data_IF_513212301235
#
_entry.id   IF_513212301235
#
_cell.length_a   1.000
_cell.length_b   1.000
_cell.length_c   1.000
_cell.angle_alpha   90.00
_cell.angle_beta   90.00
_cell.angle_gamma   90.00
#
_symmetry.space_group_name_H-M   'P 1'
#
loop_
_entity.id
_entity.type
_entity.pdbx_description
1 polymer ?
2 non-polymer ?
3 water ?
#
# COMPACT_ATOMS: atom_id res chain seq x y z
N UNK A 1 10.28 -24.43 -9.23
CA UNK A 1 11.19 -24.01 -8.15
C UNK A 1 10.54 -22.75 -7.60
N UNK A 2 10.30 -22.68 -6.32
CA UNK A 2 9.65 -21.54 -5.73
C UNK A 2 10.66 -20.39 -5.58
N UNK A 3 10.15 -19.15 -5.33
CA UNK A 3 11.00 -18.06 -5.02
C UNK A 3 11.72 -18.34 -3.68
N UNK A 4 12.86 -17.67 -3.48
CA UNK A 4 13.50 -17.62 -2.19
C UNK A 4 12.76 -16.68 -1.23
N UNK A 5 12.11 -15.66 -1.80
CA UNK A 5 11.37 -14.68 -0.98
C UNK A 5 10.26 -14.01 -1.82
N UNK A 6 9.20 -13.63 -1.12
CA UNK A 6 8.21 -12.74 -1.68
C UNK A 6 8.29 -11.46 -0.91
N UNK A 7 8.37 -10.34 -1.64
CA UNK A 7 8.49 -9.05 -1.02
C UNK A 7 7.27 -8.23 -1.46
N UNK A 8 6.45 -7.86 -0.48
CA UNK A 8 5.24 -7.13 -0.75
C UNK A 8 5.43 -5.67 -0.47
N UNK A 9 4.93 -4.82 -1.40
CA UNK A 9 4.62 -3.46 -1.02
C UNK A 9 3.48 -3.47 0.04
N UNK A 10 3.36 -2.41 0.80
CA UNK A 10 2.26 -2.25 1.74
C UNK A 10 1.03 -1.58 1.02
N UNK A 11 1.08 -0.27 0.81
CA UNK A 11 -0.06 0.46 0.33
C UNK A 11 -0.42 0.14 -1.09
N UNK A 12 -1.62 -0.41 -1.27
CA UNK A 12 -2.12 -0.82 -2.56
C UNK A 12 -1.90 -2.26 -2.87
N UNK A 13 -1.13 -2.97 -2.00
CA UNK A 13 -0.84 -4.39 -2.20
C UNK A 13 -1.45 -5.19 -1.04
N UNK A 14 -1.01 -4.96 0.17
CA UNK A 14 -1.59 -5.69 1.30
C UNK A 14 -3.04 -5.26 1.58
N UNK A 15 -3.25 -3.95 1.46
CA UNK A 15 -4.51 -3.28 1.71
C UNK A 15 -4.60 -2.18 0.64
N UNK A 16 -5.83 -1.83 0.22
CA UNK A 16 -6.06 -0.68 -0.70
C UNK A 16 -6.12 0.53 0.25
N UNK A 17 -4.97 0.95 0.77
CA UNK A 17 -4.90 1.87 1.88
C UNK A 17 -5.65 3.20 1.57
N UNK A 18 -5.38 3.80 0.41
CA UNK A 18 -5.99 5.08 0.08
C UNK A 18 -7.50 4.94 -0.09
N UNK A 19 -7.92 4.03 -0.93
CA UNK A 19 -9.34 3.94 -1.25
C UNK A 19 -10.18 3.49 -0.08
N UNK A 20 -9.65 2.53 0.71
CA UNK A 20 -10.44 1.85 1.71
C UNK A 20 -10.08 2.28 3.14
N UNK A 21 -9.06 3.08 3.31
CA UNK A 21 -8.53 3.42 4.64
C UNK A 21 -8.50 4.95 4.79
N UNK A 22 -7.58 5.61 4.10
CA UNK A 22 -7.48 7.04 4.26
C UNK A 22 -8.80 7.77 3.86
N UNK A 23 -9.38 7.40 2.71
CA UNK A 23 -10.61 8.05 2.27
C UNK A 23 -11.70 7.89 3.28
N UNK A 24 -11.82 6.67 3.87
CA UNK A 24 -12.84 6.38 4.86
C UNK A 24 -12.62 7.22 6.10
N UNK A 25 -11.34 7.33 6.55
CA UNK A 25 -11.05 8.15 7.72
C UNK A 25 -11.38 9.62 7.53
N UNK A 26 -11.20 10.13 6.33
CA UNK A 26 -11.63 11.48 6.03
C UNK A 26 -13.16 11.61 6.16
N UNK A 27 -13.83 10.68 5.55
CA UNK A 27 -15.33 10.73 5.55
C UNK A 27 -15.88 10.58 6.96
N UNK A 28 -15.24 9.71 7.76
CA UNK A 28 -15.72 9.50 9.16
C UNK A 28 -15.47 10.76 9.99
N UNK A 29 -14.39 11.47 9.72
CA UNK A 29 -14.06 12.72 10.38
C UNK A 29 -15.12 13.78 10.02
N UNK A 30 -15.36 13.95 8.72
CA UNK A 30 -16.31 14.88 8.26
C UNK A 30 -17.69 14.59 8.84
N UNK A 31 -18.12 13.36 8.92
CA UNK A 31 -19.35 13.03 9.49
C UNK A 31 -19.45 13.38 10.98
N UNK A 32 -18.39 13.02 11.73
CA UNK A 32 -18.37 13.28 13.16
C UNK A 32 -18.47 14.79 13.43
N UNK A 33 -17.90 15.59 12.56
CA UNK A 33 -17.93 17.04 12.69
C UNK A 33 -19.16 17.71 12.05
N UNK A 34 -20.06 16.87 11.49
CA UNK A 34 -21.26 17.37 10.85
C UNK A 34 -20.95 18.36 9.79
N UNK A 35 -20.05 18.02 8.88
CA UNK A 35 -19.68 18.93 7.82
C UNK A 35 -20.48 18.71 6.53
N UNK A 36 -21.19 17.62 6.45
CA UNK A 36 -21.96 17.32 5.25
C UNK A 36 -21.05 17.28 3.98
N UNK A 37 -19.91 16.59 4.08
CA UNK A 37 -18.94 16.39 3.03
C UNK A 37 -18.70 14.89 2.92
N UNK A 38 -18.74 14.33 1.76
CA UNK A 38 -18.36 12.99 1.43
C UNK A 38 -17.44 12.95 0.28
N UNK A 39 -16.31 12.26 0.41
CA UNK A 39 -15.39 12.04 -0.63
C UNK A 39 -15.56 10.63 -1.18
N UNK A 40 -16.25 10.45 -2.27
CA UNK A 40 -16.48 9.16 -2.92
C UNK A 40 -15.12 8.74 -3.58
N UNK A 41 -15.16 7.57 -4.14
CA UNK A 41 -13.95 6.97 -4.74
C UNK A 41 -13.31 7.91 -5.75
N UNK A 42 -14.10 8.31 -6.75
CA UNK A 42 -13.51 9.04 -7.88
C UNK A 42 -13.00 10.43 -7.49
N UNK A 43 -13.79 11.18 -6.70
CA UNK A 43 -13.32 12.47 -6.25
C UNK A 43 -12.06 12.27 -5.46
N UNK A 44 -12.03 11.35 -4.53
CA UNK A 44 -10.82 11.11 -3.75
C UNK A 44 -9.59 10.87 -4.59
N UNK A 45 -9.75 10.11 -5.69
CA UNK A 45 -8.67 9.93 -6.62
C UNK A 45 -8.11 11.24 -7.15
N UNK A 46 -9.03 12.17 -7.49
CA UNK A 46 -8.58 13.43 -7.93
C UNK A 46 -7.84 14.24 -6.85
N UNK A 47 -8.37 14.20 -5.65
CA UNK A 47 -7.79 14.95 -4.55
C UNK A 47 -6.38 14.41 -4.14
N UNK A 48 -6.20 13.12 -4.38
CA UNK A 48 -4.88 12.49 -4.14
C UNK A 48 -3.77 13.11 -4.97
N UNK A 49 -4.14 13.78 -6.07
CA UNK A 49 -3.15 14.36 -6.97
C UNK A 49 -2.82 15.81 -6.55
N UNK A 50 -3.58 16.39 -5.61
CA UNK A 50 -3.40 17.80 -5.28
C UNK A 50 -2.24 18.02 -4.30
N UNK A 51 -2.13 17.14 -3.32
CA UNK A 51 -1.22 17.29 -2.26
C UNK A 51 -1.52 16.39 -1.10
N UNK A 52 -0.81 16.68 0.01
CA UNK A 52 -1.09 15.97 1.25
C UNK A 52 -2.46 16.25 1.82
N UNK A 53 -2.79 15.57 2.87
CA UNK A 53 -4.14 15.59 3.46
C UNK A 53 -4.65 16.97 3.81
N UNK A 54 -3.86 17.82 4.40
CA UNK A 54 -4.27 19.21 4.74
C UNK A 54 -4.47 20.02 3.48
N UNK A 55 -3.57 19.86 2.51
CA UNK A 55 -3.57 20.64 1.29
C UNK A 55 -4.80 20.26 0.46
N UNK A 56 -5.15 18.98 0.42
CA UNK A 56 -6.29 18.58 -0.44
C UNK A 56 -7.57 18.99 0.24
N UNK A 57 -7.70 19.03 1.54
CA UNK A 57 -8.90 19.56 2.22
C UNK A 57 -9.04 21.03 2.00
N UNK A 58 -7.96 21.79 2.03
CA UNK A 58 -7.98 23.18 1.82
C UNK A 58 -8.43 23.48 0.39
N UNK A 59 -7.87 22.76 -0.58
CA UNK A 59 -8.20 22.96 -1.96
C UNK A 59 -9.62 22.61 -2.22
N UNK A 60 -10.15 21.53 -1.70
CA UNK A 60 -11.51 21.12 -1.86
C UNK A 60 -12.44 22.18 -1.32
N UNK A 61 -12.25 22.67 -0.12
CA UNK A 61 -13.14 23.67 0.44
C UNK A 61 -13.03 24.99 -0.28
N UNK A 62 -11.85 25.38 -0.75
CA UNK A 62 -11.76 26.59 -1.56
C UNK A 62 -12.55 26.49 -2.84
N UNK A 63 -12.67 25.30 -3.42
CA UNK A 63 -13.33 25.14 -4.68
C UNK A 63 -14.80 25.03 -4.43
N UNK A 64 -15.28 24.16 -3.56
CA UNK A 64 -16.69 23.84 -3.41
C UNK A 64 -17.40 24.66 -2.41
N UNK A 65 -16.64 25.24 -1.48
CA UNK A 65 -17.14 26.02 -0.38
C UNK A 65 -16.76 25.41 0.97
N UNK A 66 -16.53 26.29 1.93
CA UNK A 66 -16.19 25.86 3.26
C UNK A 66 -17.49 25.48 4.00
N UNK A 67 -17.41 24.50 4.90
CA UNK A 67 -18.58 24.13 5.69
C UNK A 67 -19.07 25.28 6.50
N UNK A 68 -20.37 25.25 6.76
CA UNK A 68 -20.99 26.28 7.60
C UNK A 68 -20.30 26.41 8.98
N UNK A 69 -19.91 25.26 9.56
CA UNK A 69 -19.17 25.28 10.88
C UNK A 69 -17.75 25.86 10.93
N UNK A 70 -17.12 26.00 9.74
CA UNK A 70 -15.74 26.48 9.66
C UNK A 70 -15.66 27.94 10.03
N UNK A 71 -14.54 28.34 10.71
CA UNK A 71 -14.24 29.77 10.84
C UNK A 71 -14.03 30.49 9.54
N UNK A 72 -14.16 31.83 9.58
CA UNK A 72 -14.02 32.68 8.41
C UNK A 72 -12.57 33.23 8.25
N UNK A 73 -11.95 33.52 9.40
CA UNK A 73 -10.58 34.04 9.47
C UNK A 73 -9.57 33.05 8.81
N UNK A 74 -8.63 33.55 7.99
CA UNK A 74 -7.56 32.73 7.36
C UNK A 74 -6.68 31.90 8.38
N UNK A 75 -6.18 32.55 9.43
CA UNK A 75 -5.41 31.85 10.46
C UNK A 75 -6.24 30.80 11.20
N UNK A 76 -7.48 31.14 11.56
CA UNK A 76 -8.38 30.18 12.18
C UNK A 76 -8.78 29.02 11.22
N UNK A 77 -8.96 29.29 9.92
CA UNK A 77 -9.15 28.24 8.95
C UNK A 77 -7.99 27.24 8.93
N UNK A 78 -6.77 27.77 8.94
CA UNK A 78 -5.57 26.92 8.97
C UNK A 78 -5.56 25.99 10.19
N UNK A 79 -5.94 26.50 11.37
CA UNK A 79 -6.06 25.72 12.56
C UNK A 79 -7.18 24.67 12.45
N UNK A 80 -8.28 25.06 11.84
CA UNK A 80 -9.41 24.15 11.64
C UNK A 80 -8.97 22.96 10.78
N UNK A 81 -8.30 23.24 9.68
CA UNK A 81 -7.77 22.18 8.84
C UNK A 81 -6.78 21.28 9.57
N UNK A 82 -5.92 21.89 10.33
CA UNK A 82 -4.97 21.12 11.17
C UNK A 82 -5.70 20.18 12.09
N UNK A 83 -6.75 20.65 12.78
CA UNK A 83 -7.55 19.84 13.67
C UNK A 83 -8.23 18.67 12.95
N UNK A 84 -8.85 18.99 11.78
CA UNK A 84 -9.41 17.95 10.98
C UNK A 84 -8.44 16.86 10.61
N UNK A 85 -7.26 17.27 10.18
CA UNK A 85 -6.29 16.31 9.73
C UNK A 85 -5.73 15.47 10.94
N UNK A 86 -5.54 16.10 12.09
CA UNK A 86 -5.12 15.38 13.23
C UNK A 86 -6.15 14.32 13.59
N UNK A 87 -7.44 14.65 13.58
CA UNK A 87 -8.50 13.74 13.84
C UNK A 87 -8.52 12.60 12.83
N UNK A 88 -8.42 12.97 11.52
CA UNK A 88 -8.39 11.92 10.49
C UNK A 88 -7.24 10.91 10.72
N UNK A 89 -6.10 11.47 11.12
CA UNK A 89 -4.87 10.66 11.34
C UNK A 89 -5.02 9.69 12.55
N UNK A 90 -5.61 10.18 13.58
CA UNK A 90 -5.98 9.38 14.75
C UNK A 90 -6.95 8.30 14.34
N UNK A 91 -8.00 8.71 13.60
CA UNK A 91 -9.00 7.69 13.26
C UNK A 91 -8.41 6.59 12.36
N UNK A 92 -7.58 6.98 11.41
CA UNK A 92 -7.05 5.97 10.48
C UNK A 92 -6.27 4.87 11.28
N UNK A 93 -5.50 5.25 12.28
CA UNK A 93 -4.80 4.26 13.10
C UNK A 93 -5.74 3.46 13.90
N UNK A 94 -6.83 4.01 14.42
CA UNK A 94 -7.87 3.26 15.09
C UNK A 94 -8.53 2.25 14.14
N UNK A 95 -8.80 2.69 12.88
CA UNK A 95 -9.39 1.78 11.93
C UNK A 95 -8.52 0.52 11.71
N UNK A 96 -7.21 0.71 11.66
CA UNK A 96 -6.32 -0.46 11.51
C UNK A 96 -6.42 -1.37 12.74
N UNK A 97 -6.35 -0.73 13.90
CA UNK A 97 -6.34 -1.50 15.11
C UNK A 97 -7.61 -2.30 15.30
N UNK A 98 -8.74 -1.73 14.92
CA UNK A 98 -10.06 -2.39 14.96
C UNK A 98 -10.32 -3.41 13.88
N UNK A 99 -9.33 -3.55 12.99
CA UNK A 99 -9.44 -4.48 11.87
C UNK A 99 -10.53 -4.11 10.88
N UNK A 100 -10.68 -2.83 10.66
CA UNK A 100 -11.71 -2.34 9.71
C UNK A 100 -11.23 -2.00 8.29
N UNK A 101 -9.94 -2.13 8.09
CA UNK A 101 -9.32 -1.98 6.78
C UNK A 101 -9.16 -3.36 6.24
N UNK A 102 -9.83 -3.75 5.17
CA UNK A 102 -9.64 -5.14 4.74
C UNK A 102 -8.38 -5.40 3.97
N UNK A 103 -7.76 -6.59 4.15
CA UNK A 103 -6.75 -7.06 3.20
C UNK A 103 -7.32 -7.13 1.80
N UNK A 104 -6.44 -6.95 0.85
CA UNK A 104 -6.85 -7.18 -0.54
C UNK A 104 -7.10 -8.65 -0.77
N UNK A 105 -7.89 -9.00 -1.79
CA UNK A 105 -8.15 -10.43 -2.09
C UNK A 105 -6.91 -11.19 -2.40
N UNK A 106 -6.78 -12.37 -1.79
CA UNK A 106 -5.63 -13.23 -2.03
C UNK A 106 -4.37 -12.97 -1.22
N UNK A 107 -4.34 -11.85 -0.48
CA UNK A 107 -3.12 -11.55 0.26
C UNK A 107 -2.81 -12.57 1.34
N UNK A 108 -3.79 -12.82 2.22
CA UNK A 108 -3.57 -13.78 3.31
C UNK A 108 -3.25 -15.15 2.68
N UNK A 109 -3.93 -15.56 1.67
CA UNK A 109 -3.69 -16.83 0.98
C UNK A 109 -2.28 -16.93 0.47
N UNK A 110 -1.81 -15.89 -0.20
CA UNK A 110 -0.49 -15.94 -0.75
C UNK A 110 0.61 -15.91 0.31
N UNK A 111 0.45 -15.07 1.31
CA UNK A 111 1.36 -15.03 2.44
C UNK A 111 1.44 -16.43 3.06
N UNK A 112 0.28 -17.06 3.29
CA UNK A 112 0.32 -18.40 3.94
C UNK A 112 0.93 -19.43 3.02
N UNK A 113 0.75 -19.39 1.72
CA UNK A 113 1.40 -20.29 0.79
C UNK A 113 2.93 -20.18 0.95
N UNK A 114 3.42 -18.94 0.97
CA UNK A 114 4.83 -18.68 1.14
C UNK A 114 5.34 -19.26 2.46
N UNK A 115 4.69 -18.89 3.57
CA UNK A 115 5.19 -19.20 4.86
C UNK A 115 5.17 -20.71 5.06
N UNK A 116 4.21 -21.41 4.50
CA UNK A 116 4.11 -22.86 4.65
C UNK A 116 5.05 -23.65 3.75
N UNK A 117 5.64 -22.99 2.80
CA UNK A 117 6.52 -23.59 1.79
C UNK A 117 7.94 -23.09 1.92
N UNK A 118 8.33 -22.52 3.05
CA UNK A 118 9.68 -22.06 3.27
C UNK A 118 10.20 -20.89 2.50
N UNK A 119 9.27 -20.08 1.98
CA UNK A 119 9.61 -18.91 1.22
C UNK A 119 9.57 -17.73 2.22
N UNK A 120 10.64 -16.91 2.26
CA UNK A 120 10.68 -15.79 3.18
C UNK A 120 9.67 -14.73 2.69
N UNK A 121 9.14 -13.97 3.64
CA UNK A 121 8.19 -12.93 3.32
C UNK A 121 8.63 -11.64 3.99
N UNK A 122 8.68 -10.56 3.25
CA UNK A 122 8.99 -9.23 3.76
C UNK A 122 7.98 -8.25 3.18
N UNK A 123 7.88 -7.11 3.87
CA UNK A 123 7.11 -5.96 3.41
C UNK A 123 8.04 -4.74 3.22
N UNK A 124 7.98 -4.10 2.09
CA UNK A 124 8.90 -3.01 1.66
C UNK A 124 8.11 -1.76 1.28
N UNK A 125 8.14 -0.66 2.06
CA UNK A 125 7.23 0.47 1.93
C UNK A 125 7.95 1.76 2.19
N UNK A 126 7.47 2.83 1.57
CA UNK A 126 7.84 4.20 1.91
C UNK A 126 7.00 4.79 3.08
N UNK A 127 5.90 4.11 3.48
CA UNK A 127 5.02 4.60 4.51
C UNK A 127 5.77 4.51 5.86
N UNK A 128 5.22 5.17 6.88
CA UNK A 128 5.82 5.13 8.15
C UNK A 128 5.72 3.74 8.77
N UNK A 129 6.73 3.41 9.52
CA UNK A 129 6.80 2.13 10.14
C UNK A 129 5.61 1.80 11.02
N UNK A 130 5.10 2.74 11.84
CA UNK A 130 4.02 2.35 12.70
C UNK A 130 2.81 1.87 11.96
N UNK A 131 2.44 2.55 10.89
CA UNK A 131 1.26 2.15 10.13
C UNK A 131 1.50 0.80 9.44
N UNK A 132 2.68 0.63 8.84
CA UNK A 132 2.96 -0.61 8.12
C UNK A 132 2.96 -1.78 9.11
N UNK A 133 3.66 -1.63 10.24
CA UNK A 133 3.71 -2.65 11.27
C UNK A 133 2.31 -2.92 11.81
N UNK A 134 1.49 -1.86 11.97
CA UNK A 134 0.12 -2.05 12.42
C UNK A 134 -0.73 -2.86 11.42
N UNK A 135 -0.59 -2.53 10.13
CA UNK A 135 -1.30 -3.21 9.07
C UNK A 135 -0.97 -4.75 9.19
N UNK A 136 0.35 -5.03 9.22
CA UNK A 136 0.73 -6.45 9.30
C UNK A 136 0.26 -7.15 10.58
N UNK A 137 0.53 -6.49 11.70
CA UNK A 137 0.20 -7.20 12.97
C UNK A 137 -1.29 -7.33 13.19
N UNK A 138 -2.07 -6.27 12.81
CA UNK A 138 -3.50 -6.27 13.09
C UNK A 138 -4.27 -7.02 12.05
N UNK A 139 -3.85 -6.86 10.78
CA UNK A 139 -4.60 -7.39 9.71
C UNK A 139 -4.20 -8.74 9.22
N UNK A 140 -2.88 -9.04 9.29
CA UNK A 140 -2.43 -10.40 9.03
C UNK A 140 -2.30 -11.24 10.32
N UNK A 141 -2.28 -10.57 11.45
CA UNK A 141 -2.27 -11.21 12.75
C UNK A 141 -0.89 -11.58 13.26
N UNK A 142 -0.80 -11.87 14.59
CA UNK A 142 0.51 -11.94 15.22
C UNK A 142 1.32 -13.16 14.83
N UNK A 143 0.69 -14.24 14.43
CA UNK A 143 1.46 -15.45 14.09
C UNK A 143 2.21 -15.15 12.79
N UNK A 144 1.50 -14.65 11.78
CA UNK A 144 2.14 -14.31 10.55
C UNK A 144 3.14 -13.19 10.77
N UNK A 145 2.73 -12.17 11.54
CA UNK A 145 3.62 -11.02 11.76
C UNK A 145 5.01 -11.35 12.30
N UNK A 146 5.04 -12.34 13.17
CA UNK A 146 6.31 -12.77 13.73
C UNK A 146 7.30 -13.26 12.65
N UNK A 147 6.74 -13.74 11.53
CA UNK A 147 7.53 -14.30 10.44
C UNK A 147 7.87 -13.32 9.35
N UNK A 148 7.28 -12.17 9.35
CA UNK A 148 7.36 -11.18 8.29
C UNK A 148 8.25 -10.01 8.69
N UNK A 149 9.30 -9.82 7.92
CA UNK A 149 10.21 -8.71 8.19
C UNK A 149 9.73 -7.41 7.50
N UNK A 150 9.77 -6.26 8.20
CA UNK A 150 9.24 -5.02 7.71
C UNK A 150 10.41 -4.10 7.43
N UNK A 151 10.40 -3.50 6.28
CA UNK A 151 11.33 -2.48 5.85
C UNK A 151 10.54 -1.27 5.41
N UNK A 152 10.49 -0.22 6.24
CA UNK A 152 9.56 0.93 6.01
C UNK A 152 10.21 2.21 6.40
N UNK A 153 9.63 3.25 5.85
CA UNK A 153 9.99 4.67 6.14
C UNK A 153 11.43 5.02 5.91
N UNK A 154 12.08 5.48 7.00
CA UNK A 154 13.47 5.97 6.89
C UNK A 154 14.57 4.93 7.09
N UNK A 155 14.24 3.66 6.97
CA UNK A 155 15.31 2.65 6.98
C UNK A 155 16.30 2.78 5.83
N UNK A 156 15.87 3.38 4.69
CA UNK A 156 16.76 3.78 3.59
C UNK A 156 16.56 5.25 3.34
N UNK A 157 17.64 5.95 2.92
CA UNK A 157 17.54 7.33 2.55
C UNK A 157 16.91 7.59 1.23
N UNK A 158 17.11 6.66 0.29
CA UNK A 158 16.66 6.82 -1.04
C UNK A 158 15.36 6.02 -1.20
N UNK A 159 14.24 6.72 -1.41
CA UNK A 159 12.95 6.05 -1.51
C UNK A 159 12.62 5.63 -2.93
N UNK A 160 11.63 4.75 -3.04
CA UNK A 160 11.21 4.33 -4.39
C UNK A 160 10.93 5.57 -5.25
N UNK A 161 11.39 5.60 -6.48
CA UNK A 161 11.80 4.48 -7.34
C UNK A 161 13.24 3.96 -7.13
N UNK A 162 13.99 4.55 -6.19
CA UNK A 162 15.26 3.95 -5.88
C UNK A 162 15.09 2.53 -5.40
N UNK A 163 16.01 1.63 -5.81
CA UNK A 163 15.89 0.22 -5.40
C UNK A 163 16.35 -0.06 -3.94
N UNK A 164 16.76 0.97 -3.24
CA UNK A 164 17.41 0.76 -1.94
C UNK A 164 16.58 -0.14 -1.01
N UNK A 165 15.31 0.07 -0.91
CA UNK A 165 14.47 -0.68 0.02
C UNK A 165 14.41 -2.14 -0.29
N UNK A 166 14.36 -2.46 -1.57
CA UNK A 166 14.33 -3.83 -2.04
C UNK A 166 15.73 -4.49 -1.83
N UNK A 167 16.78 -3.72 -2.19
CA UNK A 167 18.11 -4.23 -1.96
C UNK A 167 18.34 -4.55 -0.49
N UNK A 168 17.92 -3.64 0.39
CA UNK A 168 18.08 -3.89 1.83
C UNK A 168 17.33 -5.14 2.29
N UNK A 169 16.13 -5.34 1.77
CA UNK A 169 15.37 -6.48 2.13
C UNK A 169 16.09 -7.77 1.70
N UNK A 170 16.62 -7.79 0.49
CA UNK A 170 17.28 -8.94 -0.05
C UNK A 170 18.56 -9.23 0.80
N UNK A 171 19.29 -8.21 1.09
CA UNK A 171 20.52 -8.39 1.88
C UNK A 171 20.15 -8.93 3.25
N UNK A 172 19.15 -8.35 3.89
CA UNK A 172 18.80 -8.70 5.26
C UNK A 172 18.29 -10.12 5.37
N UNK A 173 17.48 -10.51 4.41
CA UNK A 173 16.91 -11.85 4.34
C UNK A 173 17.97 -12.89 3.90
N UNK A 174 19.06 -12.41 3.32
CA UNK A 174 20.09 -13.32 2.87
C UNK A 174 19.73 -14.09 1.61
N UNK A 175 18.97 -13.45 0.69
CA UNK A 175 18.50 -14.07 -0.52
C UNK A 175 19.02 -13.37 -1.77
N UNK A 176 19.12 -14.18 -2.84
CA UNK A 176 19.52 -13.70 -4.15
C UNK A 176 18.37 -12.88 -4.75
N UNK A 177 18.64 -11.64 -5.13
CA UNK A 177 17.56 -10.86 -5.74
C UNK A 177 16.89 -11.51 -6.92
N UNK A 178 17.64 -12.25 -7.72
CA UNK A 178 17.10 -12.90 -8.93
C UNK A 178 16.15 -14.02 -8.56
N UNK A 179 16.07 -14.37 -7.28
CA UNK A 179 15.17 -15.43 -6.81
C UNK A 179 13.99 -14.84 -5.94
N UNK A 180 13.93 -13.53 -5.98
CA UNK A 180 12.82 -12.82 -5.27
C UNK A 180 11.71 -12.42 -6.25
N UNK A 181 10.48 -12.41 -5.73
CA UNK A 181 9.35 -11.85 -6.45
C UNK A 181 8.77 -10.73 -5.60
N UNK A 182 8.64 -9.60 -6.21
CA UNK A 182 8.06 -8.44 -5.59
C UNK A 182 6.63 -8.28 -6.10
N UNK A 183 5.71 -7.99 -5.16
CA UNK A 183 4.34 -7.64 -5.55
C UNK A 183 4.17 -6.17 -5.23
N UNK A 184 3.89 -5.39 -6.31
CA UNK A 184 3.79 -3.94 -6.29
C UNK A 184 2.42 -3.52 -6.93
N UNK A 185 2.02 -2.25 -6.67
CA UNK A 185 0.83 -1.73 -7.32
C UNK A 185 1.10 -0.50 -8.14
N UNK A 186 2.27 0.14 -8.13
CA UNK A 186 2.47 1.42 -8.79
C UNK A 186 3.65 1.35 -9.72
N UNK A 187 3.65 2.22 -10.73
CA UNK A 187 4.75 2.25 -11.67
C UNK A 187 6.08 2.56 -10.96
N UNK A 188 6.06 3.50 -10.04
CA UNK A 188 7.31 3.89 -9.33
C UNK A 188 7.79 2.74 -8.41
N UNK A 189 6.84 1.99 -7.82
CA UNK A 189 7.29 0.87 -7.01
C UNK A 189 7.86 -0.24 -7.91
N UNK A 190 7.20 -0.51 -9.04
CA UNK A 190 7.72 -1.43 -10.04
C UNK A 190 9.11 -1.02 -10.47
N UNK A 191 9.32 0.28 -10.68
CA UNK A 191 10.67 0.70 -11.08
C UNK A 191 11.71 0.31 -10.04
N UNK A 192 11.39 0.52 -8.78
CA UNK A 192 12.27 0.15 -7.67
C UNK A 192 12.61 -1.32 -7.71
N UNK A 193 11.61 -2.14 -7.89
CA UNK A 193 11.77 -3.59 -7.95
C UNK A 193 12.64 -4.04 -9.06
N UNK A 194 12.39 -3.51 -10.27
CA UNK A 194 13.20 -3.91 -11.42
C UNK A 194 14.63 -3.39 -11.27
N UNK A 195 14.80 -2.20 -10.71
CA UNK A 195 16.15 -1.67 -10.49
C UNK A 195 16.96 -2.50 -9.47
N UNK A 196 16.27 -3.16 -8.57
CA UNK A 196 16.81 -4.11 -7.63
C UNK A 196 17.14 -5.49 -8.25
N UNK A 197 16.85 -5.66 -9.53
CA UNK A 197 17.15 -6.92 -10.20
C UNK A 197 16.16 -8.03 -9.90
N UNK A 198 14.91 -7.65 -9.50
CA UNK A 198 13.92 -8.65 -9.09
C UNK A 198 12.82 -8.79 -10.13
N UNK A 199 12.19 -9.94 -10.06
CA UNK A 199 10.95 -10.16 -10.80
C UNK A 199 9.86 -9.43 -10.04
N UNK A 200 8.92 -8.81 -10.80
CA UNK A 200 7.83 -8.01 -10.20
C UNK A 200 6.50 -8.33 -10.84
N UNK A 201 5.55 -8.66 -9.98
CA UNK A 201 4.16 -8.80 -10.33
C UNK A 201 3.45 -7.60 -9.81
N UNK A 202 2.60 -6.99 -10.69
CA UNK A 202 1.78 -5.84 -10.31
C UNK A 202 0.34 -6.32 -10.04
N UNK A 203 -0.18 -5.88 -8.89
CA UNK A 203 -1.61 -5.99 -8.59
C UNK A 203 -2.08 -4.55 -8.51
N UNK A 204 -2.81 -4.12 -9.56
CA UNK A 204 -3.29 -2.75 -9.69
C UNK A 204 -4.18 -2.48 -8.47
N UNK A 205 -4.11 -1.24 -7.96
CA UNK A 205 -4.97 -0.83 -6.84
C UNK A 205 -5.92 0.27 -7.24
N UNK A 206 -6.67 0.77 -6.27
CA UNK A 206 -7.79 1.62 -6.63
C UNK A 206 -7.40 2.80 -7.50
N UNK A 207 -6.26 3.41 -7.26
CA UNK A 207 -5.83 4.62 -7.96
C UNK A 207 -4.61 4.45 -8.86
N UNK A 208 -4.23 3.23 -9.19
CA UNK A 208 -3.05 2.97 -10.00
C UNK A 208 -3.32 2.24 -11.29
N UNK A 209 -4.61 2.01 -11.61
CA UNK A 209 -4.88 1.09 -12.73
C UNK A 209 -4.42 1.61 -14.08
N UNK A 210 -4.27 2.94 -14.20
CA UNK A 210 -3.87 3.54 -15.45
C UNK A 210 -2.41 3.87 -15.54
N UNK A 211 -1.62 3.39 -14.58
CA UNK A 211 -0.17 3.65 -14.58
C UNK A 211 0.55 2.74 -15.59
N UNK A 212 1.84 3.05 -15.80
CA UNK A 212 2.57 2.32 -16.87
C UNK A 212 3.30 1.14 -16.25
N UNK A 213 2.79 -0.03 -16.60
CA UNK A 213 3.31 -1.30 -16.08
C UNK A 213 4.03 -2.08 -17.13
N UNK A 214 4.57 -1.38 -18.16
CA UNK A 214 5.23 -2.10 -19.26
C UNK A 214 6.35 -3.04 -18.77
N UNK A 215 7.12 -2.58 -17.81
CA UNK A 215 8.24 -3.38 -17.36
C UNK A 215 7.93 -4.45 -16.32
N UNK A 216 6.67 -4.60 -15.96
CA UNK A 216 6.29 -5.66 -15.05
C UNK A 216 6.38 -7.03 -15.72
N UNK A 217 6.74 -8.04 -14.93
CA UNK A 217 6.75 -9.41 -15.46
C UNK A 217 5.34 -10.04 -15.58
N UNK A 218 4.34 -9.48 -14.88
CA UNK A 218 2.99 -9.92 -14.97
C UNK A 218 2.18 -8.84 -14.29
N UNK A 219 0.96 -8.63 -14.79
CA UNK A 219 0.07 -7.64 -14.26
C UNK A 219 -1.32 -8.24 -14.06
N UNK A 220 -1.91 -7.96 -12.91
CA UNK A 220 -3.22 -8.47 -12.54
C UNK A 220 -4.00 -7.35 -11.83
N UNK A 221 -5.32 -7.54 -11.74
CA UNK A 221 -6.12 -6.65 -10.96
C UNK A 221 -6.08 -6.89 -9.44
N UNK A 222 -5.70 -8.09 -9.04
CA UNK A 222 -5.59 -8.50 -7.64
C UNK A 222 -5.00 -9.89 -7.66
N UNK A 223 -4.64 -10.35 -6.46
CA UNK A 223 -4.14 -11.74 -6.32
C UNK A 223 -5.29 -12.73 -6.45
N UNK A 224 -6.32 -12.48 -5.64
CA UNK A 224 -7.56 -13.26 -5.68
C UNK A 224 -7.58 -14.46 -4.84
N UNK A 225 -8.78 -14.81 -4.39
CA UNK A 225 -9.08 -16.02 -3.64
C UNK A 225 -9.94 -16.96 -4.50
N UNK A 226 -9.75 -18.27 -4.37
CA UNK A 226 -10.64 -19.22 -5.02
C UNK A 226 -12.09 -18.87 -4.72
N UNK A 227 -12.96 -18.96 -5.72
CA UNK A 227 -12.73 -19.57 -7.02
C UNK A 227 -12.39 -18.55 -8.08
N UNK A 228 -11.81 -17.43 -7.67
CA UNK A 228 -11.43 -16.39 -8.61
C UNK A 228 -9.98 -15.98 -8.42
N UNK A 229 -9.14 -16.97 -8.32
CA UNK A 229 -7.76 -16.73 -8.16
C UNK A 229 -7.06 -16.23 -9.42
N UNK A 230 -6.28 -15.13 -9.36
CA UNK A 230 -5.52 -14.67 -10.51
C UNK A 230 -4.18 -15.37 -10.57
N UNK A 231 -3.48 -15.54 -9.46
CA UNK A 231 -2.20 -16.24 -9.40
C UNK A 231 -1.97 -16.70 -7.98
N UNK A 232 -0.95 -17.55 -7.86
CA UNK A 232 -0.55 -18.20 -6.62
C UNK A 232 0.92 -18.25 -6.51
N UNK A 233 1.39 -18.91 -5.43
CA UNK A 233 2.86 -19.02 -5.19
C UNK A 233 3.57 -19.76 -6.33
N UNK A 234 2.94 -20.84 -6.81
CA UNK A 234 3.51 -21.58 -7.89
C UNK A 234 3.79 -20.69 -9.07
N UNK A 235 2.81 -19.82 -9.41
CA UNK A 235 2.99 -18.88 -10.53
C UNK A 235 4.20 -17.94 -10.29
N UNK A 236 4.32 -17.47 -9.03
CA UNK A 236 5.49 -16.66 -8.74
C UNK A 236 6.78 -17.42 -9.07
N UNK A 237 6.86 -18.73 -8.70
CA UNK A 237 8.01 -19.46 -9.06
C UNK A 237 8.19 -19.63 -10.58
N UNK A 238 7.09 -19.92 -11.26
CA UNK A 238 7.15 -20.05 -12.70
C UNK A 238 7.68 -18.80 -13.38
N UNK A 239 7.29 -17.63 -12.86
CA UNK A 239 7.65 -16.40 -13.47
C UNK A 239 9.14 -16.05 -13.37
N UNK A 240 9.87 -16.76 -12.49
CA UNK A 240 11.32 -16.65 -12.38
C UNK A 240 12.06 -17.13 -13.62
N UNK A 241 11.44 -18.02 -14.40
CA UNK A 241 12.07 -18.53 -15.61
C UNK A 241 11.85 -17.58 -16.80
N UNK A 242 12.86 -16.79 -17.13
CA UNK A 242 12.76 -15.74 -18.11
C UNK A 242 12.82 -16.22 -19.49
N UNK A 243 12.22 -15.43 -20.33
CA UNK A 243 12.21 -15.70 -21.73
C UNK A 243 13.11 -14.80 -22.49
N UNK A 244 14.38 -15.11 -22.63
CA UNK A 244 15.33 -14.21 -23.26
C UNK A 244 15.27 -14.38 -24.77
N UNK A 245 15.93 -13.47 -25.45
CA UNK A 245 15.96 -13.47 -26.94
C UNK A 245 17.34 -14.09 -27.37
N UNK A 246 17.26 -15.27 -27.92
CA UNK A 246 18.43 -15.91 -28.42
C UNK A 246 19.09 -15.22 -29.56
#
# INVERSE_FOLDING_TARGET
TLPSALLFDCDGVLVDTEKDGHRISFNDTFKERDLNVTWDVDLYGELLKIGGGKERMTAYFNKVGWPEKAPKDEAERKEFIAGLHKQKTELFMVLIEKKLLPLRPGVAKLVDQALTNGVKVAVCSTSNEKAVSAIVSCLLGPERAEKIKIFAGDVVPKKKPDPAIYNLAAETLGVDPSKCVVVEDSAIGLAAAKAAGMTCIVTKSGYTADEDFENADAVFDCIGDPPEERFDLAFCGSLLRKQFVS
#
